data_IF_081910451188
#
_entry.id   IF_081910451188
#
_cell.length_a   1.000
_cell.length_b   1.000
_cell.length_c   1.000
_cell.angle_alpha   90.00
_cell.angle_beta   90.00
_cell.angle_gamma   90.00
#
_symmetry.space_group_name_H-M   'P 1'
#
loop_
_entity.id
_entity.type
_entity.pdbx_description
1 polymer ?
#
# COMPACT_ATOMS: atom_id res chain seq x y z
N UNK A 1 1.38 -28.63 18.75
CA UNK A 1 0.97 -27.15 18.18
C UNK A 1 -0.18 -27.79 16.87
N UNK A 2 -0.83 -27.61 17.10
CA UNK A 2 -1.68 -27.59 15.70
C UNK A 2 -1.75 -26.48 14.51
N UNK A 3 -1.77 -27.31 13.59
CA UNK A 3 -1.41 -25.85 12.14
C UNK A 3 -2.75 -25.17 12.27
N UNK A 4 -2.54 -23.57 12.09
CA UNK A 4 -3.58 -22.55 12.01
C UNK A 4 -4.62 -23.27 10.93
N UNK A 5 -5.85 -23.52 11.27
CA UNK A 5 -6.90 -23.83 10.70
C UNK A 5 -7.00 -22.87 9.25
N UNK A 6 -6.97 -23.37 8.48
CA UNK A 6 -6.87 -22.98 7.21
C UNK A 6 -8.47 -22.22 6.52
N UNK A 7 -8.84 -21.54 7.42
CA UNK A 7 -10.01 -20.59 7.14
C UNK A 7 -10.15 -19.56 7.64
N UNK A 8 -8.84 -19.09 8.96
CA UNK A 8 -9.36 -18.06 9.95
C UNK A 8 -8.88 -16.41 8.63
N UNK A 9 -8.88 -15.76 8.66
CA UNK A 9 -8.81 -13.95 8.18
C UNK A 9 -7.82 -13.76 9.09
N UNK A 10 -6.20 -12.98 8.67
CA UNK A 10 -5.18 -13.25 9.11
C UNK A 10 -5.15 -11.25 8.47
N UNK A 11 -5.18 -10.40 9.38
CA UNK A 11 -4.89 -9.02 9.73
C UNK A 11 -3.75 -8.66 10.20
N UNK A 12 -2.90 -7.66 9.85
CA UNK A 12 -1.69 -7.68 10.24
C UNK A 12 -0.78 -6.18 9.54
N UNK A 13 0.24 -5.78 10.15
CA UNK A 13 0.88 -4.72 9.56
C UNK A 13 2.14 -5.38 9.00
N UNK A 14 2.80 -4.88 7.87
CA UNK A 14 4.25 -5.15 7.79
C UNK A 14 5.57 -4.71 9.20
N UNK A 15 6.36 -5.52 8.85
CA UNK A 15 7.60 -4.06 9.91
C UNK A 15 8.00 -3.43 9.54
N UNK A 16 8.03 -2.37 10.54
CA UNK A 16 8.80 -1.20 9.94
C UNK A 16 7.59 0.00 9.07
N UNK A 17 6.26 -0.89 9.10
CA UNK A 17 5.52 0.12 8.22
C UNK A 17 4.17 0.23 9.07
N UNK A 18 4.06 0.42 10.39
CA UNK A 18 2.72 0.89 10.96
C UNK A 18 1.80 1.69 10.34
N UNK A 19 0.36 1.52 10.53
CA UNK A 19 -0.40 2.63 10.27
C UNK A 19 -0.36 4.08 10.57
N UNK A 20 -0.98 4.77 10.01
CA UNK A 20 -0.65 6.17 10.10
C UNK A 20 -1.75 6.61 11.26
N UNK A 21 -3.06 5.81 11.27
CA UNK A 21 -3.93 6.08 12.63
C UNK A 21 -4.18 4.35 13.25
N UNK A 22 -4.66 4.18 14.04
CA UNK A 22 -4.95 3.02 14.74
C UNK A 22 -6.19 2.41 14.56
N UNK A 23 -6.91 2.99 13.42
CA UNK A 23 -8.40 2.37 12.97
C UNK A 23 -7.97 1.40 12.06
N UNK A 24 -7.35 0.76 11.45
CA UNK A 24 -7.01 -0.25 10.51
C UNK A 24 -5.92 -0.46 10.27
N UNK A 25 -5.35 -1.85 9.86
CA UNK A 25 -4.23 -2.33 9.05
C UNK A 25 -3.89 -2.81 7.88
N UNK A 26 -2.66 -2.48 7.33
CA UNK A 26 -2.37 -2.65 5.95
C UNK A 26 -2.83 -3.63 5.09
N UNK A 27 -2.50 -4.69 5.79
CA UNK A 27 -3.36 -6.48 4.78
C UNK A 27 -3.98 -6.83 6.02
N UNK A 28 -5.19 -7.45 4.98
CA UNK A 28 -5.61 -8.57 5.25
C UNK A 28 -5.88 -9.58 4.30
N UNK A 29 -5.71 -10.81 4.73
CA UNK A 29 -5.54 -12.30 3.90
C UNK A 29 -6.65 -12.87 4.38
N UNK A 30 -7.66 -13.06 3.22
CA UNK A 30 -9.03 -13.61 3.36
C UNK A 30 -9.25 -15.21 2.46
N UNK A 31 -9.17 -16.58 3.11
CA UNK A 31 -9.28 -17.66 2.74
C UNK A 31 -10.21 -17.43 1.97
N UNK A 32 -10.32 -17.91 0.74
CA UNK A 32 -11.69 -17.85 -0.19
C UNK A 32 -11.71 -19.49 -0.88
N UNK A 33 -10.96 -20.26 -0.82
CA UNK A 33 -11.08 -22.09 -1.06
C UNK A 33 -9.72 -22.38 -0.25
N UNK A 34 -9.71 -24.04 -0.18
CA UNK A 34 -8.21 -24.25 0.05
C UNK A 34 -7.30 -24.21 -0.51
N UNK A 35 -7.50 -23.41 -1.66
CA UNK A 35 -5.73 -23.30 -2.50
C UNK A 35 -5.78 -21.73 -2.63
N UNK A 36 -6.75 -20.90 -2.82
CA UNK A 36 -6.70 -19.65 -3.01
C UNK A 36 -7.19 -18.50 -1.47
N UNK A 37 -6.27 -17.14 -1.68
CA UNK A 37 -6.95 -16.37 -0.71
C UNK A 37 -6.93 -14.73 -1.24
N UNK A 38 -7.88 -13.94 -0.73
CA UNK A 38 -7.81 -12.67 -1.36
C UNK A 38 -7.47 -11.61 -0.48
N UNK A 39 -6.32 -11.34 -0.76
CA UNK A 39 -5.11 -10.50 -0.10
C UNK A 39 -5.50 -8.34 -0.31
N UNK A 40 -6.34 -7.94 0.43
CA UNK A 40 -6.41 -6.49 0.29
C UNK A 40 -5.47 -5.77 0.93
N UNK A 41 -5.13 -4.86 0.41
CA UNK A 41 -3.76 -3.71 0.86
C UNK A 41 -4.88 -2.66 0.94
N UNK A 42 -4.37 -2.16 2.53
CA UNK A 42 -5.36 -0.35 2.43
C UNK A 42 -3.97 0.82 2.02
N UNK A 43 -5.06 1.57 1.22
CA UNK A 43 -4.40 2.51 0.71
C UNK A 43 -3.03 3.05 1.16
N UNK A 44 -1.87 3.31 0.47
CA UNK A 44 -0.87 3.47 0.53
C UNK A 44 0.04 5.01 -0.02
N UNK A 45 0.47 5.97 1.00
CA UNK A 45 0.25 7.05 0.96
C UNK A 45 1.64 7.28 1.09
N UNK A 46 2.35 8.14 0.24
CA UNK A 46 3.85 8.69 -0.21
C UNK A 46 4.31 9.52 1.25
N UNK A 47 3.54 9.91 2.36
CA UNK A 47 3.81 9.93 3.57
C UNK A 47 4.19 9.19 4.32
N UNK A 48 5.44 9.67 5.75
CA UNK A 48 5.68 8.76 6.83
C UNK A 48 4.34 9.11 8.05
N UNK A 49 4.38 8.27 8.47
CA UNK A 49 3.32 7.80 9.89
C UNK A 49 3.29 8.79 10.57
N UNK A 50 4.83 9.33 10.81
CA UNK A 50 5.46 10.45 11.44
C UNK A 50 5.21 12.15 11.24
N UNK A 51 4.21 12.25 9.96
CA UNK A 51 4.75 13.32 9.59
C UNK A 51 3.29 14.19 10.20
N UNK A 52 3.51 15.41 10.79
CA UNK A 52 2.78 16.29 10.86
C UNK A 52 2.29 17.76 9.77
N UNK A 53 0.66 18.19 10.35
CA UNK A 53 0.50 18.99 9.57
C UNK A 53 2.11 20.47 9.23
N UNK A 54 2.95 20.50 10.13
CA UNK A 54 3.71 21.03 9.96
C UNK A 54 5.18 20.79 9.15
N UNK A 55 4.82 19.45 8.69
CA UNK A 55 6.32 19.21 8.20
C UNK A 55 6.28 19.64 6.30
N UNK A 56 7.24 19.46 5.63
CA UNK A 56 6.91 19.65 4.12
C UNK A 56 6.26 18.97 3.26
N UNK A 57 5.59 18.98 2.66
CA UNK A 57 4.54 17.93 1.86
C UNK A 57 5.91 17.47 0.43
N UNK A 58 6.59 16.36 0.77
CA UNK A 58 7.16 15.87 -0.14
C UNK A 58 6.68 16.51 -2.10
N UNK A 59 7.24 16.37 -2.98
CA UNK A 59 7.22 16.35 -4.06
C UNK A 59 5.93 14.90 -4.96
N UNK A 60 4.95 15.69 -5.96
CA UNK A 60 3.78 14.54 -5.84
C UNK A 60 4.73 13.51 -6.76
N UNK A 61 6.02 13.15 -7.57
CA UNK A 61 6.78 12.40 -7.74
C UNK A 61 7.40 11.41 -6.92
N UNK A 62 7.75 12.14 -5.55
CA UNK A 62 8.59 11.52 -4.52
C UNK A 62 7.23 10.69 -3.18
N UNK A 63 5.78 11.44 -3.78
CA UNK A 63 4.68 10.59 -2.85
C UNK A 63 4.60 9.32 -3.76
N UNK A 64 4.47 9.66 -4.75
CA UNK A 64 4.24 8.25 -5.91
C UNK A 64 5.31 7.27 -5.55
N UNK A 65 6.44 7.57 -5.51
CA UNK A 65 7.45 6.48 -4.77
C UNK A 65 7.67 5.69 -3.54
N UNK A 66 7.14 7.27 -2.91
CA UNK A 66 7.10 6.14 -1.57
C UNK A 66 5.97 5.24 -1.53
N UNK A 67 4.82 5.86 -2.03
CA UNK A 67 3.83 5.15 -2.01
C UNK A 67 4.03 3.84 -2.65
N UNK A 68 4.32 3.50 -3.51
CA UNK A 68 4.62 2.46 -4.53
C UNK A 68 5.87 1.55 -3.86
N UNK A 69 6.59 2.20 -3.05
CA UNK A 69 8.05 1.13 -2.49
C UNK A 69 6.53 0.55 -0.83
N UNK A 70 6.08 1.48 -0.15
CA UNK A 70 4.91 0.26 0.77
C UNK A 70 4.03 -0.46 0.24
N UNK A 71 3.69 -0.04 -1.09
CA UNK A 71 3.23 -1.33 -1.68
C UNK A 71 3.91 -2.51 -1.49
N UNK A 72 5.06 -2.25 -2.10
CA UNK A 72 6.19 -3.80 -2.22
C UNK A 72 6.35 -4.08 -0.78
N UNK A 73 6.41 -3.29 0.38
CA UNK A 73 6.63 -3.52 1.85
C UNK A 73 5.47 -4.72 1.96
N UNK A 74 3.96 -4.07 1.34
CA UNK A 74 2.77 -5.27 1.51
C UNK A 74 2.90 -5.97 1.08
N UNK A 75 3.28 -6.77 -0.29
CA UNK A 75 2.96 -7.26 -0.70
C UNK A 75 4.22 -8.86 -0.70
N UNK A 76 5.75 -8.10 -0.16
CA UNK A 76 6.48 -9.03 0.45
C UNK A 76 5.96 -9.61 1.64
N UNK A 77 5.28 -8.78 2.73
CA UNK A 77 4.90 -9.12 4.13
C UNK A 77 3.80 -10.30 3.90
N UNK A 78 2.32 -10.35 2.75
CA UNK A 78 1.61 -10.87 2.63
C UNK A 78 2.68 -11.86 1.75
N UNK A 79 3.80 -12.57 1.12
CA UNK A 79 3.91 -13.02 0.43
C UNK A 79 3.38 -13.39 -0.95
N UNK A 80 3.07 -11.92 -1.75
CA UNK A 80 2.66 -12.13 -3.03
C UNK A 80 3.55 -11.21 -3.49
N UNK A 81 3.20 -11.31 -4.59
CA UNK A 81 3.65 -10.24 -6.16
C UNK A 81 3.42 -9.19 -6.86
N UNK A 82 3.44 -8.50 -7.37
CA UNK A 82 2.72 -7.54 -8.50
C UNK A 82 2.14 -8.18 -9.25
N UNK A 83 2.38 -9.59 -9.61
CA UNK A 83 1.96 -10.39 -11.10
C UNK A 83 0.54 -11.09 -10.23
N UNK A 84 0.00 -10.57 -9.08
CA UNK A 84 -1.07 -11.27 -8.61
C UNK A 84 -2.24 -10.26 -8.26
N UNK A 85 -1.80 -8.95 -8.30
CA UNK A 85 -2.44 -8.00 -8.30
C UNK A 85 -3.30 -7.63 -9.64
N UNK A 86 -5.01 -7.97 -9.40
CA UNK A 86 -6.37 -8.37 -9.93
C UNK A 86 -6.62 -6.79 -9.93
N UNK A 87 -6.27 -5.95 -9.11
CA UNK A 87 -7.50 -4.59 -8.74
C UNK A 87 -6.42 -3.37 -8.42
N UNK A 88 -6.48 -2.42 -8.56
CA UNK A 88 -5.81 -1.34 -8.42
C UNK A 88 -6.80 0.11 -7.91
N UNK A 89 -6.59 0.83 -7.11
CA UNK A 89 -7.35 1.94 -7.29
C UNK A 89 -6.29 3.07 -6.68
N UNK A 90 -6.28 4.17 -7.83
CA UNK A 90 -5.60 5.24 -7.38
C UNK A 90 -6.10 6.42 -6.88
N UNK A 91 -6.15 7.36 -5.69
CA UNK A 91 -6.46 8.57 -5.30
C UNK A 91 -5.26 9.65 -5.51
N UNK A 92 -5.69 10.18 -6.25
CA UNK A 92 -4.69 11.87 -6.66
C UNK A 92 -5.43 13.14 -6.67
N UNK A 93 -4.79 13.96 -5.53
CA UNK A 93 -5.26 14.87 -5.00
C UNK A 93 -5.34 16.00 -6.19
N UNK A 94 -6.03 17.07 -6.35
CA UNK A 94 -5.93 18.12 -7.73
C UNK A 94 -5.42 17.52 -8.81
N UNK A 95 -5.98 16.67 -9.27
CA UNK A 95 -5.27 15.73 -10.38
C UNK A 95 -5.47 16.49 -12.10
N UNK A 96 -6.62 17.67 -11.96
CA UNK A 96 -6.83 18.24 -12.92
C UNK A 96 -6.09 19.82 -12.88
N UNK A 97 -5.40 20.06 -11.64
CA UNK A 97 -4.58 21.25 -11.65
C UNK A 97 -3.22 20.95 -10.95
N UNK A 98 -2.75 19.45 -11.32
CA UNK A 98 -1.03 19.37 -11.59
C UNK A 98 -0.10 19.97 -12.69
N UNK A 99 0.95 20.24 -12.47
CA UNK A 99 1.73 20.64 -13.03
C UNK A 99 2.42 19.26 -14.21
N UNK A 100 2.77 20.07 -15.76
CA UNK A 100 2.84 19.24 -16.66
C UNK A 100 4.15 18.13 -16.23
N UNK A 101 4.96 18.90 -15.36
CA UNK A 101 6.36 18.21 -14.62
C UNK A 101 5.64 17.00 -13.80
N UNK A 102 4.59 17.21 -13.56
CA UNK A 102 4.27 16.11 -12.58
C UNK A 102 3.56 14.64 -13.37
N UNK A 103 2.85 15.16 -14.48
CA UNK A 103 2.64 14.02 -15.63
C UNK A 103 3.79 13.67 -16.61
N UNK A 104 4.94 14.25 -16.81
CA UNK A 104 6.22 14.09 -17.37
C UNK A 104 6.93 12.98 -16.36
N UNK A 105 6.82 13.33 -14.89
CA UNK A 105 7.62 12.65 -14.18
C UNK A 105 7.28 10.84 -13.79
N UNK A 106 6.01 10.36 -14.74
CA UNK A 106 5.84 9.09 -15.26
C UNK A 106 6.78 8.57 -15.78
N UNK A 107 7.16 8.78 -16.64
CA UNK A 107 8.26 8.15 -17.45
C UNK A 107 9.66 7.89 -16.75
N UNK A 108 9.64 8.70 -15.08
CA UNK A 108 10.93 8.34 -14.74
C UNK A 108 10.54 7.54 -13.14
N UNK A 109 9.28 7.01 -12.77
CA UNK A 109 9.24 6.41 -11.98
C UNK A 109 8.52 5.12 -12.45
N UNK A 110 8.13 5.00 -13.89
CA UNK A 110 7.69 3.46 -14.42
C UNK A 110 8.48 3.36 -15.51
#
# INVERSE_FOLDING_TARGET
MSPPSSSQVHIFNPEGHPPQVPSYSHISSVPISSTHRLVSLAGQVGVPPTTTAKDPIPSFPDQVRAALANIDKCLAAAGVTKRDIVSNRQYVVKLQSRSPEDFEARERIF
#
